data_IF_670724244916
#
_entry.id   IF_670724244916
#
_cell.length_a   1.000
_cell.length_b   1.000
_cell.length_c   1.000
_cell.angle_alpha   90.00
_cell.angle_beta   90.00
_cell.angle_gamma   90.00
#
_symmetry.space_group_name_H-M   'P 1'
#
loop_
_entity.id
_entity.type
_entity.pdbx_description
1 polymer ?
#
# COMPACT_ATOMS: atom_id res chain seq x y z
N UNK A 1 8.19 -24.75 14.00
CA UNK A 1 7.09 -23.96 12.82
C UNK A 1 7.67 -24.78 11.83
N UNK A 2 6.78 -25.35 10.93
CA UNK A 2 6.67 -26.35 10.10
C UNK A 2 6.73 -25.23 8.39
N UNK A 3 7.72 -24.95 7.79
CA UNK A 3 7.41 -24.51 6.72
C UNK A 3 6.65 -25.23 5.52
N UNK A 4 5.61 -24.72 5.20
CA UNK A 4 4.67 -25.47 4.10
C UNK A 4 5.94 -25.30 2.43
N UNK A 5 6.05 -26.15 1.83
CA UNK A 5 6.54 -25.45 0.52
C UNK A 5 4.51 -25.50 -0.41
N UNK A 6 5.32 -24.18 -0.85
CA UNK A 6 3.75 -23.94 -2.08
C UNK A 6 4.26 -24.25 -3.48
N UNK A 7 3.73 -25.39 -3.64
CA UNK A 7 3.90 -26.29 -4.57
C UNK A 7 2.83 -25.65 -6.02
N UNK A 8 1.85 -25.13 -5.58
CA UNK A 8 0.66 -24.39 -6.46
C UNK A 8 0.50 -22.91 -5.56
N UNK A 9 0.48 -21.70 -6.75
CA UNK A 9 0.49 -20.37 -6.72
C UNK A 9 -1.50 -20.25 -7.02
N UNK A 10 -2.11 -19.90 -6.07
CA UNK A 10 -3.75 -19.58 -6.28
C UNK A 10 -3.68 -18.58 -5.28
N UNK A 11 -3.55 -17.16 -5.25
CA UNK A 11 -3.84 -16.13 -4.68
C UNK A 11 -5.13 -15.51 -4.21
N UNK A 12 -4.87 -15.61 -2.80
CA UNK A 12 -6.35 -15.63 -1.89
C UNK A 12 -7.39 -14.03 -2.53
N UNK A 13 -8.24 -14.27 -1.94
CA UNK A 13 -9.33 -12.94 -2.25
C UNK A 13 -8.64 -12.54 -1.32
N UNK A 14 -8.70 -10.65 -1.71
CA UNK A 14 -8.51 -9.78 -0.37
C UNK A 14 -9.60 -8.83 -0.28
N UNK A 15 -10.60 -9.22 0.60
CA UNK A 15 -11.50 -8.81 0.99
C UNK A 15 -11.45 -7.33 1.93
N UNK A 16 -12.40 -6.13 1.82
CA UNK A 16 -12.56 -5.41 2.72
C UNK A 16 -12.63 -5.58 3.92
N UNK A 17 -12.90 -5.13 4.75
CA UNK A 17 -14.03 -5.00 6.25
C UNK A 17 -15.07 -3.63 6.40
N UNK A 18 -16.23 -4.00 7.20
CA UNK A 18 -17.15 -3.46 7.59
C UNK A 18 -16.26 -1.48 7.80
N UNK A 19 -17.29 -0.59 6.99
CA UNK A 19 -16.32 0.72 7.35
C UNK A 19 -15.39 0.75 6.02
N UNK A 20 -15.04 0.15 5.50
CA UNK A 20 -13.84 0.44 4.42
C UNK A 20 -14.56 0.74 3.27
N UNK A 21 -13.98 1.79 2.75
CA UNK A 21 -14.41 1.64 1.16
C UNK A 21 -13.28 1.52 0.34
N UNK A 22 -13.30 1.15 -0.76
CA UNK A 22 -12.31 0.83 -1.85
C UNK A 22 -11.90 1.65 -2.85
N UNK A 23 -10.38 1.70 -2.63
CA UNK A 23 -9.99 3.12 -3.92
C UNK A 23 -9.28 1.79 -5.27
N UNK A 24 -9.75 2.63 -6.38
CA UNK A 24 -9.50 1.87 -7.60
C UNK A 24 -8.24 2.43 -7.93
N UNK A 25 -7.42 1.73 -8.50
CA UNK A 25 -6.24 2.59 -8.74
C UNK A 25 -5.93 1.98 -10.09
N UNK A 26 -6.04 3.12 -11.15
CA UNK A 26 -6.03 2.65 -12.66
C UNK A 26 -4.86 1.57 -13.42
N UNK A 27 -5.64 0.88 -14.01
CA UNK A 27 -4.16 -0.03 -14.81
C UNK A 27 -3.15 0.86 -15.28
N UNK A 28 -3.55 2.04 -15.36
CA UNK A 28 -3.01 2.90 -16.60
C UNK A 28 -1.94 3.63 -15.48
N UNK A 29 -1.72 3.80 -14.00
CA UNK A 29 -0.81 3.70 -13.13
C UNK A 29 0.61 3.82 -13.53
N UNK A 30 1.40 4.19 -13.29
CA UNK A 30 2.60 4.61 -13.70
C UNK A 30 2.70 3.59 -15.05
N UNK A 31 2.06 4.17 -16.32
CA UNK A 31 2.19 3.75 -17.65
C UNK A 31 1.98 2.39 -17.42
N UNK A 32 1.27 1.38 -16.18
CA UNK A 32 1.14 0.19 -16.20
C UNK A 32 2.35 -0.38 -15.65
N UNK A 33 3.56 0.12 -15.39
CA UNK A 33 4.79 -0.18 -14.56
C UNK A 33 5.05 0.27 -12.90
N UNK A 34 3.94 0.61 -12.57
CA UNK A 34 4.04 0.78 -11.20
C UNK A 34 4.84 -0.22 -10.34
N UNK A 35 5.78 0.02 -9.40
CA UNK A 35 6.74 -1.14 -8.88
C UNK A 35 5.57 -2.59 -8.49
N UNK A 36 5.08 -1.94 -7.68
CA UNK A 36 3.94 -2.44 -6.47
C UNK A 36 2.49 -3.42 -7.90
N UNK A 37 1.97 -2.28 -8.15
CA UNK A 37 0.83 -2.86 -9.15
C UNK A 37 0.78 -3.25 -10.40
N UNK A 38 2.07 -2.67 -11.24
CA UNK A 38 2.45 -2.95 -12.72
C UNK A 38 2.78 -4.15 -12.57
N UNK A 39 2.96 -5.09 -12.08
CA UNK A 39 3.27 -6.23 -12.09
C UNK A 39 1.81 -7.25 -11.80
N UNK A 40 1.81 -7.64 -12.55
CA UNK A 40 0.06 -9.13 -13.11
C UNK A 40 -0.13 -9.97 -13.10
N UNK A 41 1.67 -11.01 -12.76
CA UNK A 41 2.06 -12.06 -12.33
C UNK A 41 1.79 -12.51 -10.46
N UNK A 42 0.74 -13.66 -10.52
CA UNK A 42 0.05 -14.29 -9.70
C UNK A 42 0.68 -14.52 -8.55
N UNK A 43 2.18 -14.62 -8.18
CA UNK A 43 2.85 -14.99 -7.40
C UNK A 43 3.84 -14.12 -6.61
N UNK A 44 3.94 -12.86 -7.13
CA UNK A 44 4.57 -11.97 -5.88
C UNK A 44 4.13 -10.88 -4.98
N UNK A 45 3.41 -9.91 -5.36
CA UNK A 45 2.45 -9.35 -4.33
C UNK A 45 1.20 -9.06 -5.05
N UNK A 46 0.14 -9.71 -4.14
CA UNK A 46 -1.40 -8.54 -4.70
C UNK A 46 -1.51 -8.25 -3.47
N UNK A 47 -2.09 -6.71 -4.04
CA UNK A 47 -2.93 -5.87 -2.91
C UNK A 47 -4.32 -4.99 -3.39
N UNK A 48 -5.40 -4.70 -2.33
CA UNK A 48 -6.14 -4.39 -2.83
C UNK A 48 -6.30 -2.96 -1.89
N UNK A 49 -6.87 -1.75 -1.79
CA UNK A 49 -6.56 -0.54 -1.32
C UNK A 49 -7.86 -0.25 -0.67
N UNK A 50 -8.09 0.30 0.39
CA UNK A 50 -9.21 1.05 0.67
C UNK A 50 -9.25 2.12 1.74
N UNK A 51 -10.20 2.83 1.88
CA UNK A 51 -9.96 4.18 2.98
C UNK A 51 -10.95 3.91 4.00
N UNK A 52 -10.68 3.73 5.71
CA UNK A 52 -10.98 3.76 7.15
C UNK A 52 -12.55 4.66 6.76
N UNK A 53 -13.19 4.63 7.23
CA UNK A 53 -14.17 5.81 7.36
C UNK A 53 -14.34 6.04 8.38
N UNK A 54 -14.20 5.94 9.44
CA UNK A 54 -14.36 6.37 10.96
C UNK A 54 -12.80 7.43 11.17
N UNK A 55 -11.93 7.31 10.25
CA UNK A 55 -10.42 7.99 10.81
C UNK A 55 -9.72 8.77 9.53
N UNK A 56 -10.49 8.19 8.38
CA UNK A 56 -9.75 8.38 6.84
C UNK A 56 -8.20 8.06 6.84
N UNK A 57 -7.83 6.84 7.35
CA UNK A 57 -6.54 6.32 7.34
C UNK A 57 -6.63 5.58 5.94
N UNK A 58 -5.37 5.47 5.60
CA UNK A 58 -5.32 4.26 4.13
C UNK A 58 -4.74 2.86 4.84
N UNK A 59 -5.67 2.23 4.30
CA UNK A 59 -5.39 0.61 4.44
C UNK A 59 -5.29 -0.44 2.92
N UNK A 60 -4.36 -1.21 3.50
CA UNK A 60 -4.48 -2.27 2.33
C UNK A 60 -4.61 -3.73 2.79
N UNK A 61 -5.10 -4.33 2.07
CA UNK A 61 -5.07 -5.95 2.03
C UNK A 61 -3.52 -6.09 1.33
N UNK A 62 -2.86 -6.97 1.82
CA UNK A 62 -1.50 -7.38 1.13
C UNK A 62 -1.58 -8.90 1.31
N UNK A 63 -1.08 -9.67 -0.04
CA UNK A 63 -0.63 -11.28 0.30
C UNK A 63 0.93 -11.17 -0.74
N UNK A 64 1.70 -11.83 0.30
CA UNK A 64 3.03 -11.61 -0.32
C UNK A 64 3.40 -12.92 -0.71
N UNK A 65 3.50 -13.43 -2.22
CA UNK A 65 3.20 -14.49 -2.79
C UNK A 65 4.78 -15.36 -2.34
N UNK A 66 5.21 -16.21 -3.33
CA UNK A 66 6.51 -16.93 -3.01
C UNK A 66 7.45 -15.95 -3.55
N UNK A 67 7.36 -15.72 -4.91
CA UNK A 67 8.37 -14.86 -5.70
C UNK A 67 8.92 -13.28 -4.59
N UNK A 68 8.57 -13.37 -3.11
CA UNK A 68 8.75 -12.33 -2.41
C UNK A 68 9.52 -12.55 -1.24
N UNK A 69 10.18 -14.21 -1.16
CA UNK A 69 11.14 -15.10 -0.38
C UNK A 69 12.18 -13.96 -0.72
N UNK A 70 12.93 -13.53 0.91
CA UNK A 70 14.07 -13.45 1.18
C UNK A 70 14.69 -14.32 1.95
N UNK A 71 14.39 -14.44 2.96
CA UNK A 71 14.94 -15.90 4.26
C UNK A 71 14.10 -16.94 3.43
N UNK A 72 14.64 -17.94 3.55
CA UNK A 72 13.81 -19.67 3.35
C UNK A 72 12.48 -19.74 4.15
N UNK A 73 11.42 -19.34 3.24
CA UNK A 73 9.68 -19.83 3.86
C UNK A 73 9.38 -18.32 4.52
N UNK A 74 10.20 -17.14 4.17
CA UNK A 74 9.72 -15.76 5.09
C UNK A 74 9.68 -14.51 3.59
N UNK A 75 8.91 -13.57 3.87
CA UNK A 75 9.07 -12.77 2.81
C UNK A 75 10.09 -11.39 3.11
N UNK A 76 10.98 -11.03 2.15
CA UNK A 76 11.53 -10.63 2.00
C UNK A 76 11.53 -8.95 2.52
N UNK A 77 12.70 -8.43 3.79
CA UNK A 77 12.89 -6.94 4.12
C UNK A 77 12.34 -6.00 3.31
N UNK A 78 12.65 -5.94 2.06
CA UNK A 78 11.96 -4.99 1.02
C UNK A 78 10.97 -4.83 0.06
N UNK A 79 10.57 -6.38 0.08
CA UNK A 79 9.18 -6.24 -0.21
C UNK A 79 8.57 -5.69 0.50
N UNK A 80 8.49 -6.06 2.05
CA UNK A 80 7.75 -5.29 3.24
C UNK A 80 7.79 -3.53 2.83
N UNK A 81 8.87 -2.97 3.31
CA UNK A 81 9.71 -1.59 2.90
C UNK A 81 9.17 -0.57 1.65
N UNK A 82 8.68 -1.49 0.60
CA UNK A 82 8.02 -1.15 -0.28
C UNK A 82 6.80 -0.94 -0.28
N UNK A 83 6.08 -1.61 0.24
CA UNK A 83 4.42 -1.60 0.84
C UNK A 83 4.06 -0.48 1.38
N UNK A 84 4.90 -0.73 2.51
CA UNK A 84 5.10 0.41 3.26
C UNK A 84 5.33 1.92 2.82
N UNK A 85 5.73 1.97 2.18
CA UNK A 85 6.25 3.27 1.33
C UNK A 85 5.42 3.48 0.34
N UNK A 86 4.40 2.67 -0.30
CA UNK A 86 3.38 2.94 -1.26
C UNK A 86 2.07 3.18 -0.20
N UNK A 87 1.98 3.00 1.01
CA UNK A 87 1.46 2.87 2.05
C UNK A 87 1.13 3.77 2.47
N UNK A 88 1.93 4.37 3.04
CA UNK A 88 2.85 6.15 3.40
C UNK A 88 2.66 7.03 2.49
N UNK A 89 2.96 6.75 0.97
CA UNK A 89 2.56 7.65 0.16
C UNK A 89 0.91 7.92 -0.07
N UNK A 90 0.43 7.29 -0.49
CA UNK A 90 -0.74 7.04 -0.93
C UNK A 90 -1.98 7.62 0.39
N UNK A 91 -1.30 7.65 1.57
CA UNK A 91 -1.86 8.33 2.85
C UNK A 91 -1.82 9.96 2.56
N UNK A 92 -0.55 10.06 1.97
CA UNK A 92 -0.25 11.31 1.98
C UNK A 92 -0.93 12.45 0.56
N UNK A 93 -1.27 11.25 -0.52
CA UNK A 93 -1.93 11.91 -1.37
C UNK A 93 -3.58 11.87 -1.24
N UNK A 94 -4.08 11.00 -0.56
CA UNK A 94 -5.66 11.08 -0.11
C UNK A 94 -5.91 12.51 0.74
N UNK A 95 -4.94 12.95 1.60
CA UNK A 95 -4.68 14.59 1.84
C UNK A 95 -4.72 15.66 1.11
N UNK A 96 -4.36 15.28 -0.08
CA UNK A 96 -4.23 15.92 -1.58
C UNK A 96 -2.92 16.45 -1.94
N UNK A 97 -1.62 16.09 -1.34
CA UNK A 97 -0.78 16.46 -1.52
C UNK A 97 0.14 15.40 -2.80
N UNK A 98 0.76 15.90 -3.00
CA UNK A 98 1.70 15.21 -4.36
C UNK A 98 3.03 15.61 -3.91
N UNK A 99 3.52 14.97 -3.10
CA UNK A 99 4.75 14.31 -2.74
C UNK A 99 5.69 13.08 -2.84
N UNK A 100 7.02 13.06 -3.00
CA UNK A 100 7.85 12.38 -2.85
C UNK A 100 8.84 11.60 -1.47
N UNK A 101 8.86 10.39 -1.17
CA UNK A 101 9.39 9.84 -0.49
C UNK A 101 10.92 10.97 -0.08
N UNK A 102 11.38 11.83 0.92
CA UNK A 102 12.90 11.55 1.16
C UNK A 102 13.39 11.19 2.19
N UNK A 103 12.99 10.58 3.12
CA UNK A 103 13.27 9.36 4.18
C UNK A 103 12.16 8.29 4.42
N UNK A 104 12.53 7.25 4.42
CA UNK A 104 11.93 5.71 5.17
C UNK A 104 12.52 4.98 5.82
N UNK A 105 12.13 5.07 7.29
CA UNK A 105 12.50 4.15 8.67
C UNK A 105 11.54 3.17 8.66
N UNK A 106 12.22 1.82 8.47
CA UNK A 106 11.62 0.51 9.00
C UNK A 106 11.85 -0.32 9.78
N UNK A 107 11.43 0.08 10.83
CA UNK A 107 11.24 -1.38 11.78
C UNK A 107 10.95 -3.11 12.08
N UNK A 108 11.70 -3.54 11.68
CA UNK A 108 11.20 -5.30 11.72
C UNK A 108 11.24 -5.79 12.68
N UNK A 109 9.47 -5.66 13.64
CA UNK A 109 9.48 -6.19 14.83
C UNK A 109 8.65 -7.94 14.35
N UNK A 110 8.86 -8.19 13.80
CA UNK A 110 8.77 -10.04 13.62
C UNK A 110 9.03 -10.79 12.28
N UNK A 111 9.60 -11.84 12.00
CA UNK A 111 9.33 -12.64 10.46
C UNK A 111 7.94 -12.98 10.30
N UNK A 112 7.92 -12.55 8.71
CA UNK A 112 6.12 -12.75 8.03
C UNK A 112 6.71 -14.10 7.15
N UNK A 113 5.65 -15.22 7.84
CA UNK A 113 5.63 -16.32 6.81
C UNK A 113 5.29 -15.94 5.45
N UNK A 114 5.77 -16.69 4.31
CA UNK A 114 5.07 -16.83 2.77
C UNK A 114 3.54 -17.15 2.82
N UNK A 115 3.02 -16.03 1.61
CA UNK A 115 1.13 -16.39 1.81
C UNK A 115 0.77 -16.46 2.98
N UNK A 116 1.27 -15.16 3.67
CA UNK A 116 0.57 -14.73 4.79
C UNK A 116 -0.69 -13.48 4.56
N UNK A 117 -2.07 -13.61 4.45
CA UNK A 117 -2.70 -12.33 4.03
C UNK A 117 -2.03 -11.28 5.38
N UNK A 118 -2.02 -10.36 5.09
CA UNK A 118 -1.63 -9.21 6.44
C UNK A 118 -2.60 -7.25 5.94
N UNK A 119 -2.74 -7.17 6.69
CA UNK A 119 -3.25 -5.60 6.92
C UNK A 119 -1.66 -4.42 6.93
N UNK A 120 -2.11 -3.46 5.69
CA UNK A 120 -1.25 -2.44 6.22
C UNK A 120 -1.90 -1.33 6.32
N UNK A 121 -2.01 -0.10 6.96
CA UNK A 121 -2.38 0.50 7.85
C UNK A 121 -1.41 1.74 7.71
N UNK A 122 -1.84 2.98 6.97
CA UNK A 122 -0.80 4.22 7.14
C UNK A 122 -1.99 5.47 7.27
N UNK A 123 -1.31 6.83 7.73
CA UNK A 123 -1.83 7.40 8.11
C UNK A 123 -0.77 8.76 8.22
N UNK A 124 -0.98 10.21 7.90
CA UNK A 124 -0.45 10.90 8.14
C UNK A 124 -0.19 11.59 9.71
N UNK A 125 0.89 11.62 10.42
CA UNK A 125 0.92 12.43 11.67
C UNK A 125 1.56 13.87 11.68
N UNK A 126 1.81 14.48 10.97
CA UNK A 126 2.39 15.86 10.27
C UNK A 126 2.19 16.26 9.55
N UNK A 127 1.76 17.92 8.94
CA UNK A 127 2.09 18.67 8.08
C UNK A 127 2.69 20.18 8.26
N UNK A 128 4.47 20.00 7.86
CA UNK A 128 4.82 21.08 8.12
C UNK A 128 5.36 21.80 7.21
N UNK A 129 4.62 22.58 6.65
CA UNK A 129 4.69 23.14 5.02
C UNK A 129 4.88 22.46 3.70
N UNK A 130 5.99 21.75 3.34
CA UNK A 130 6.01 21.25 2.25
C UNK A 130 7.08 19.87 2.83
N UNK A 131 7.08 19.87 4.11
CA UNK A 131 7.70 18.23 4.79
C UNK A 131 6.31 17.31 5.76
N UNK A 132 5.88 16.54 5.39
CA UNK A 132 4.73 15.98 5.47
C UNK A 132 5.57 14.24 6.21
N UNK A 133 4.92 14.09 7.38
CA UNK A 133 5.40 13.16 8.16
C UNK A 133 4.00 12.10 7.82
N UNK A 134 4.57 10.54 7.76
CA UNK A 134 3.38 9.35 7.79
C UNK A 134 4.18 8.57 8.30
N UNK A 135 2.96 7.30 8.74
CA UNK A 135 3.57 6.68 9.68
C UNK A 135 2.81 5.35 9.45
N UNK A 136 3.06 3.83 9.12
CA UNK A 136 2.36 2.79 8.26
C UNK A 136 3.03 1.87 9.48
N UNK A 137 2.00 0.59 9.23
CA UNK A 137 2.38 -0.81 9.89
C UNK A 137 1.90 -1.78 9.55
N UNK A 138 2.64 -2.80 9.26
CA UNK A 138 2.03 -4.62 8.58
C UNK A 138 1.53 -5.34 9.77
N UNK A 139 0.59 -5.87 9.72
CA UNK A 139 0.44 -6.60 10.61
C UNK A 139 -0.96 -7.36 10.60
N UNK A 140 -1.37 -9.10 10.95
CA UNK A 140 -1.93 -9.64 10.88
C UNK A 140 -3.51 -9.76 11.04
N UNK A 141 -4.59 -10.60 11.04
CA UNK A 141 -6.14 -10.98 11.41
C UNK A 141 -5.56 -11.09 13.16
N UNK A 142 -4.85 -11.36 13.59
CA UNK A 142 -4.33 -11.88 15.19
C UNK A 142 -3.87 -10.19 15.63
N UNK A 143 -3.63 -9.50 15.06
CA UNK A 143 -2.84 -8.13 15.53
C UNK A 143 -1.56 -8.51 15.65
N UNK A 144 -0.88 -9.26 15.19
CA UNK A 144 0.81 -9.66 15.28
C UNK A 144 1.19 -8.55 14.21
N UNK A 145 2.36 -7.82 15.14
CA UNK A 145 2.92 -6.49 13.94
C UNK A 145 4.27 -7.37 13.10
N UNK A 146 4.41 -7.60 12.34
CA UNK A 146 5.71 -7.54 11.67
C UNK A 146 6.68 -6.43 11.46
N UNK A 147 6.11 -5.20 10.76
CA UNK A 147 6.83 -4.45 10.69
C UNK A 147 5.82 -2.71 10.71
N UNK A 148 7.13 -1.77 11.37
CA UNK A 148 6.22 -0.03 11.16
C UNK A 148 7.47 0.40 10.63
N UNK A 149 6.68 1.62 10.30
CA UNK A 149 7.45 2.73 9.44
C UNK A 149 7.41 3.91 9.55
N UNK A 150 8.26 5.06 9.81
CA UNK A 150 7.89 6.30 9.29
C UNK A 150 8.36 6.99 8.46
N UNK A 151 7.83 7.89 7.37
CA UNK A 151 8.49 8.29 6.20
C UNK A 151 8.48 9.62 6.41
N UNK A 152 9.41 10.60 5.80
CA UNK A 152 9.15 12.06 5.60
C UNK A 152 9.24 12.26 3.97
N UNK A 153 7.76 12.60 3.54
CA UNK A 153 7.58 13.10 2.62
C UNK A 153 7.67 14.75 2.30
N UNK A 154 8.01 14.86 1.22
CA UNK A 154 8.21 16.26 0.60
C UNK A 154 7.04 16.86 -0.41
N UNK A 155 6.29 17.53 -0.12
CA UNK A 155 5.52 18.38 -0.94
C UNK A 155 5.87 18.61 -2.66
N UNK A 156 6.00 18.29 -3.49
CA UNK A 156 6.16 19.38 -4.82
C UNK A 156 5.08 20.08 -4.91
N UNK A 157 5.55 21.11 -6.25
CA UNK A 157 4.51 22.06 -6.82
C UNK A 157 4.33 20.57 -8.03
N UNK A 158 2.44 20.59 -8.02
CA UNK A 158 1.93 20.52 -9.05
C UNK A 158 2.16 19.99 -10.35
N UNK A 159 3.17 21.09 -11.35
CA UNK A 159 4.13 21.26 -12.19
C UNK A 159 4.52 20.15 -12.52
N UNK A 160 5.80 19.66 -11.54
CA UNK A 160 6.59 18.73 -11.55
C UNK A 160 5.74 17.14 -11.39
N UNK A 161 4.73 16.97 -11.55
CA UNK A 161 4.38 15.74 -11.41
C UNK A 161 3.09 15.36 -12.44
N UNK A 162 3.11 16.04 -13.37
CA UNK A 162 2.02 16.24 -14.72
C UNK A 162 1.12 15.49 -14.66
N UNK A 163 0.77 14.02 -15.41
CA UNK A 163 -0.04 13.03 -15.32
C UNK A 163 -0.53 12.44 -13.83
N UNK A 164 0.35 12.74 -13.14
CA UNK A 164 0.45 12.09 -11.89
C UNK A 164 -0.51 12.72 -11.09
N UNK A 165 -1.36 13.84 -10.69
CA UNK A 165 -2.29 14.36 -10.38
C UNK A 165 -3.93 14.16 -10.89
N UNK A 166 -3.42 13.68 -12.35
CA UNK A 166 -4.72 13.19 -12.88
C UNK A 166 -5.22 11.68 -12.14
N UNK A 167 -4.22 10.93 -11.90
CA UNK A 167 -4.22 9.76 -11.03
C UNK A 167 -4.85 9.88 -9.79
N UNK A 168 -4.03 10.82 -9.08
CA UNK A 168 -4.62 11.23 -7.52
C UNK A 168 -6.72 11.34 -7.67
N UNK A 169 -6.31 12.26 -8.61
CA UNK A 169 -8.05 12.96 -8.64
C UNK A 169 -8.90 11.57 -9.15
N UNK A 170 -8.80 10.71 -9.75
CA UNK A 170 -9.27 9.68 -9.86
C UNK A 170 -9.44 8.72 -8.53
N UNK A 171 -7.98 8.20 -8.64
CA UNK A 171 -8.48 7.62 -6.82
C UNK A 171 -9.08 8.47 -5.99
N UNK A 172 -9.09 9.74 -5.91
CA UNK A 172 -10.26 10.25 -4.77
C UNK A 172 -11.79 10.28 -5.32
N UNK A 173 -12.11 10.36 -6.27
CA UNK A 173 -13.47 10.44 -7.41
C UNK A 173 -13.94 8.69 -6.89
N UNK A 174 -13.45 7.57 -6.88
CA UNK A 174 -13.60 6.09 -6.75
C UNK A 174 -14.01 6.08 -4.99
N UNK A 175 -13.56 7.36 -3.86
CA UNK A 175 -14.24 7.54 -2.75
C UNK A 175 -15.83 8.25 -2.40
N UNK A 176 -15.90 8.89 -3.97
CA UNK A 176 -17.09 9.48 -3.35
C UNK A 176 -18.71 8.76 -4.29
N UNK A 177 -18.09 7.45 -4.64
CA UNK A 177 -19.19 6.32 -5.03
C UNK A 177 -19.70 7.19 -6.76
N UNK A 178 -19.02 7.82 -7.20
CA UNK A 178 -19.59 8.30 -8.30
C UNK A 178 -18.67 7.30 -9.89
N UNK A 179 -19.43 6.49 -9.81
CA UNK A 179 -19.55 5.45 -11.06
C UNK A 179 -19.72 6.42 -12.11
N UNK A 180 -18.45 7.04 -13.10
CA UNK A 180 -19.03 7.69 -14.32
C UNK A 180 -19.07 6.70 -15.50
N UNK A 181 -20.21 5.77 -15.21
CA UNK A 181 -20.70 5.17 -16.67
C UNK A 181 -21.62 6.07 -17.26
N UNK A 182 -21.39 6.90 -17.56
CA UNK A 182 -21.94 7.68 -18.85
C UNK A 182 -20.95 8.16 -19.65
N UNK A 183 -20.90 7.32 -21.12
CA UNK A 183 -20.86 8.01 -22.96
C UNK A 183 -20.13 6.83 -23.22
#
# INVERSE_FOLDING_TARGET
MEIKKIDAIDPPELPGEEGWTELKIPDSYGKGRAFITGDKTADRIKVRYFQKQSDKSFVARVWFGPATEGPAGFVHGGSMASILDEAMGASVWLLGFTAVAARISVDYRNMLVLGTITTVEAKVLSVNGRKIVSAGKIYDKAGAVYSESEGLYINLPAARFGKMIHYRDEVKKSLSGTDNNEQ
#
